data_IF_244586729050
#
_entry.id   IF_244586729050
#
_cell.length_a   1.000
_cell.length_b   1.000
_cell.length_c   1.000
_cell.angle_alpha   90.00
_cell.angle_beta   90.00
_cell.angle_gamma   90.00
#
_symmetry.space_group_name_H-M   'P 1'
#
loop_
_entity.id
_entity.type
_entity.pdbx_description
1 polymer ?
#
# COMPACT_ATOMS: atom_id res chain seq x y z
N UNK A 1 -15.29 -3.96 -7.59
CA UNK A 1 -14.98 -4.02 -5.87
C UNK A 1 -13.61 -3.16 -6.17
N UNK A 2 -12.99 -2.56 -5.43
CA UNK A 2 -12.44 -1.43 -5.20
C UNK A 2 -11.84 -1.89 -3.91
N UNK A 3 -10.31 -1.58 -3.23
CA UNK A 3 -9.28 -2.07 -2.49
C UNK A 3 -9.10 -0.42 -1.91
N UNK A 4 -9.30 -0.59 -0.36
CA UNK A 4 -9.13 0.60 0.17
C UNK A 4 -8.13 1.00 1.39
N UNK A 5 -6.77 1.48 1.35
CA UNK A 5 -6.23 1.85 2.60
C UNK A 5 -6.57 2.80 3.04
N UNK A 6 -6.92 2.58 4.52
CA UNK A 6 -7.28 3.77 5.59
C UNK A 6 -6.13 3.96 6.08
N UNK A 7 -5.82 5.51 5.98
CA UNK A 7 -4.18 5.67 7.04
C UNK A 7 -4.34 6.21 7.97
N UNK A 8 -6.17 6.77 8.81
CA UNK A 8 -6.39 6.88 9.94
C UNK A 8 -7.08 6.16 10.03
N UNK A 9 -6.90 5.14 11.60
CA UNK A 9 -7.95 4.35 12.55
C UNK A 9 -8.99 5.30 13.11
N UNK A 10 -10.11 5.03 12.42
CA UNK A 10 -11.31 5.78 12.94
C UNK A 10 -11.99 6.36 14.21
N UNK A 11 -11.40 5.00 14.59
CA UNK A 11 -11.76 4.60 16.48
C UNK A 11 -10.77 4.76 17.21
N UNK A 12 -8.86 5.21 17.17
CA UNK A 12 -8.26 5.32 17.89
C UNK A 12 -7.94 6.43 17.26
N UNK A 13 -7.47 6.69 16.13
CA UNK A 13 -6.67 8.23 15.36
C UNK A 13 -5.48 8.01 15.49
N UNK A 14 -4.96 6.62 15.41
CA UNK A 14 -3.58 6.27 14.98
C UNK A 14 -3.00 5.86 13.53
N UNK A 15 -2.43 6.12 12.93
CA UNK A 15 -1.61 6.27 11.78
C UNK A 15 -1.22 5.13 11.77
N UNK A 16 -2.06 4.27 10.43
CA UNK A 16 -1.20 3.11 9.83
C UNK A 16 -0.31 3.33 8.63
N UNK A 17 -0.46 4.22 8.20
CA UNK A 17 0.76 4.26 6.91
C UNK A 17 0.91 5.56 6.65
N UNK A 18 2.47 6.31 7.09
CA UNK A 18 2.57 7.30 6.51
C UNK A 18 3.58 7.66 5.15
N UNK A 19 3.34 8.73 4.55
CA UNK A 19 4.31 8.85 3.68
C UNK A 19 5.66 9.89 4.17
N UNK A 20 5.77 9.28 5.05
CA UNK A 20 7.12 10.42 4.94
C UNK A 20 7.59 11.36 4.95
N UNK A 21 6.09 12.73 4.45
CA UNK A 21 6.33 13.80 4.10
C UNK A 21 6.53 13.78 2.18
N UNK A 22 6.64 12.63 1.77
CA UNK A 22 6.76 12.73 0.15
C UNK A 22 5.63 12.26 -0.48
N UNK A 23 4.42 13.45 -0.06
CA UNK A 23 3.27 13.14 -1.09
C UNK A 23 2.48 11.58 -1.39
N UNK A 24 1.90 11.44 -2.06
CA UNK A 24 1.43 10.29 -2.76
C UNK A 24 2.35 8.86 -2.74
N UNK A 25 3.51 9.34 -3.77
CA UNK A 25 4.60 8.24 -3.89
C UNK A 25 5.07 8.02 -2.64
N UNK A 26 5.04 8.55 -1.75
CA UNK A 26 5.83 8.27 -0.09
C UNK A 26 4.75 6.93 0.46
N UNK A 27 3.62 7.36 0.26
CA UNK A 27 2.26 6.17 0.80
C UNK A 27 2.75 4.75 -0.05
N UNK A 28 3.04 4.79 -1.26
CA UNK A 28 3.61 3.48 -2.59
C UNK A 28 4.56 2.67 -1.79
N UNK A 29 5.75 3.90 -1.14
CA UNK A 29 7.05 3.40 -0.91
C UNK A 29 6.44 3.09 0.59
N UNK A 30 5.99 3.55 1.21
CA UNK A 30 5.24 2.71 2.91
C UNK A 30 4.68 1.52 2.76
N UNK A 31 4.30 1.22 1.23
CA UNK A 31 3.67 -0.48 1.64
C UNK A 31 4.76 -1.40 1.25
N UNK A 32 5.43 -0.81 1.16
CA UNK A 32 6.95 -1.73 1.02
C UNK A 32 6.63 -3.06 -0.20
N UNK A 33 6.46 -2.54 -1.84
CA UNK A 33 5.99 -3.55 -2.68
C UNK A 33 7.30 -4.01 -2.75
N UNK A 34 7.34 -5.82 -3.17
CA UNK A 34 8.49 -6.31 -3.69
C UNK A 34 7.86 -7.36 -4.65
N UNK A 35 8.91 -7.65 -5.45
CA UNK A 35 8.18 -8.53 -6.64
C UNK A 35 8.70 -10.19 -5.61
N UNK A 36 7.84 -11.23 -5.99
CA UNK A 36 7.74 -12.47 -4.87
C UNK A 36 7.55 -13.88 -6.46
N UNK A 37 7.57 -14.90 -6.19
CA UNK A 37 7.34 -15.30 -7.46
C UNK A 37 5.67 -15.79 -7.31
N UNK A 38 5.24 -15.40 -8.55
CA UNK A 38 3.70 -15.40 -8.90
C UNK A 38 3.25 -14.14 -8.94
N UNK A 39 4.24 -12.86 -8.33
CA UNK A 39 3.43 -11.70 -8.35
C UNK A 39 4.11 -10.34 -7.20
N UNK A 40 3.51 -9.88 -6.90
CA UNK A 40 3.84 -8.36 -5.88
C UNK A 40 3.54 -8.43 -4.71
N UNK A 41 4.18 -8.64 -3.48
CA UNK A 41 3.62 -8.81 -2.02
C UNK A 41 3.86 -7.11 -1.44
N UNK A 42 2.63 -6.94 -1.11
CA UNK A 42 3.00 -5.24 -0.13
C UNK A 42 2.39 -5.83 1.34
N UNK A 43 2.81 -4.69 2.09
CA UNK A 43 2.46 -4.41 3.39
C UNK A 43 1.66 -3.33 3.61
N UNK A 44 0.32 -3.76 4.44
CA UNK A 44 -1.00 -2.81 4.89
C UNK A 44 -1.11 -2.78 6.62
N UNK A 45 -0.40 -1.58 7.30
CA UNK A 45 -1.27 -2.00 8.45
C UNK A 45 -0.38 -3.48 9.38
N UNK A 46 0.39 -3.96 8.99
CA UNK A 46 0.76 -5.22 9.16
C UNK A 46 0.15 -6.28 8.72
N UNK A 47 -0.64 -6.27 7.38
CA UNK A 47 -0.90 -7.33 7.01
C UNK A 47 -0.05 -7.56 5.74
N UNK A 48 0.46 -9.20 4.96
CA UNK A 48 0.45 -9.04 3.93
C UNK A 48 -0.35 -9.22 2.91
N UNK A 49 -0.29 -8.88 1.83
CA UNK A 49 -1.26 -8.76 0.66
C UNK A 49 -0.42 -9.20 -0.54
N UNK A 50 -0.99 -10.08 -1.08
CA UNK A 50 -0.26 -10.72 -2.45
C UNK A 50 -1.16 -10.27 -3.50
N UNK A 51 -0.50 -9.34 -4.63
CA UNK A 51 -1.20 -9.75 -5.81
C UNK A 51 -0.50 -10.64 -7.00
N UNK A 52 -1.60 -11.61 -7.26
CA UNK A 52 -0.87 -12.32 -8.22
C UNK A 52 -0.70 -11.75 -9.88
N UNK A 53 0.21 -12.45 -10.42
CA UNK A 53 0.13 -12.09 -12.06
C UNK A 53 0.59 -10.44 -12.26
N UNK A 54 0.94 -9.51 -11.34
CA UNK A 54 1.73 -8.44 -11.76
C UNK A 54 3.21 -8.36 -10.90
N UNK A 55 4.15 -7.34 -11.52
CA UNK A 55 5.29 -7.05 -10.78
C UNK A 55 4.56 -6.18 -9.89
N UNK A 56 6.05 -5.64 -8.89
CA UNK A 56 5.79 -4.80 -8.20
C UNK A 56 6.04 -3.43 -8.97
N UNK A 57 6.70 -3.06 -10.18
CA UNK A 57 6.74 -1.77 -10.99
C UNK A 57 5.63 -1.43 -11.43
N UNK A 58 5.20 -2.41 -11.46
CA UNK A 58 3.85 -2.31 -12.20
C UNK A 58 2.69 -1.69 -11.09
N UNK A 59 2.58 -1.68 -9.90
CA UNK A 59 1.48 -1.20 -9.06
C UNK A 59 2.35 0.51 -8.26
N UNK A 60 1.96 1.53 -9.64
CA UNK A 60 2.21 2.79 -9.36
C UNK A 60 1.23 3.45 -8.32
N UNK A 61 1.67 5.14 -8.10
CA UNK A 61 0.73 6.15 -7.22
C UNK A 61 -0.77 5.78 -8.08
N UNK A 62 -0.62 5.50 -9.25
CA UNK A 62 -2.15 5.64 -9.96
C UNK A 62 -3.15 4.34 -9.68
N UNK A 63 -3.06 3.24 -9.06
CA UNK A 63 -3.28 1.86 -8.90
C UNK A 63 -3.62 2.12 -7.32
N UNK A 64 -3.68 3.62 -6.53
CA UNK A 64 -4.33 3.07 -5.22
C UNK A 64 -4.74 4.33 -5.26
N UNK A 65 -5.60 4.03 -4.41
CA UNK A 65 -6.99 5.46 -3.38
C UNK A 65 -6.74 5.08 -2.11
N UNK A 66 -6.12 6.58 -1.43
CA UNK A 66 -5.69 6.43 -0.56
C UNK A 66 -6.78 7.47 0.60
N UNK A 67 -7.25 6.89 1.79
CA UNK A 67 -8.32 8.04 2.36
C UNK A 67 -7.87 8.09 3.71
#
# INVERSE_FOLDING_TARGET
>A
DSFFIRRVDPDTGETNITNGGNGLAGFVAAMNIVDVEGGAQMSVNGNTILVEGVTAAQLTVEDFQFL
#
